data_IF_963526176401
#
_entry.id   IF_963526176401
#
_cell.length_a   1.000
_cell.length_b   1.000
_cell.length_c   1.000
_cell.angle_alpha   90.00
_cell.angle_beta   90.00
_cell.angle_gamma   90.00
#
_symmetry.space_group_name_H-M   'P 1'
#
loop_
_entity.id
_entity.type
_entity.pdbx_description
1 polymer ?
#
# COMPACT_ATOMS: atom_id res chain seq x y z
N UNK A 1 14.38 18.18 14.70
CA UNK A 1 13.97 16.58 13.64
C UNK A 1 12.58 16.33 13.56
N UNK A 2 12.48 16.30 12.09
CA UNK A 2 10.97 16.30 12.16
C UNK A 2 10.46 15.10 12.57
N UNK A 3 9.05 14.62 13.37
CA UNK A 3 8.47 14.27 13.63
C UNK A 3 7.92 12.83 12.21
N UNK A 4 8.75 11.93 12.13
CA UNK A 4 7.88 10.90 10.74
C UNK A 4 6.60 10.20 11.19
N UNK A 5 6.39 9.89 12.25
CA UNK A 5 5.43 8.86 13.06
C UNK A 5 3.88 9.75 12.45
N UNK A 6 4.14 11.06 13.45
CA UNK A 6 2.64 12.12 13.26
C UNK A 6 2.62 12.61 11.75
N UNK A 7 3.76 12.46 10.76
CA UNK A 7 3.47 12.82 9.20
C UNK A 7 2.68 11.56 8.84
N UNK A 8 3.85 10.32 8.88
CA UNK A 8 2.78 9.14 8.26
C UNK A 8 1.64 8.81 8.75
N UNK A 9 1.30 9.14 9.87
CA UNK A 9 -0.27 8.77 10.15
C UNK A 9 -0.74 9.80 9.86
N UNK A 10 -0.80 11.19 9.72
CA UNK A 10 -1.89 12.95 8.50
C UNK A 10 -1.71 11.69 7.28
N UNK A 11 -0.81 11.18 6.52
CA UNK A 11 -1.12 11.35 5.62
C UNK A 11 -1.76 9.87 5.05
N UNK A 12 -1.66 8.65 5.69
CA UNK A 12 -2.32 7.32 6.09
C UNK A 12 -3.63 7.53 6.29
N UNK A 13 -4.02 8.49 7.14
CA UNK A 13 -5.63 8.69 7.30
C UNK A 13 -5.74 9.51 5.95
N UNK A 14 -5.15 10.45 5.19
CA UNK A 14 -6.10 11.16 4.48
C UNK A 14 -6.17 10.67 3.39
N UNK A 15 -5.25 9.56 2.41
CA UNK A 15 -5.97 8.52 2.03
C UNK A 15 -6.90 7.70 2.18
N UNK A 16 -6.96 7.16 3.22
CA UNK A 16 -8.27 6.57 3.78
C UNK A 16 -9.65 6.84 3.49
N UNK A 17 -9.51 8.27 4.13
CA UNK A 17 -10.37 9.56 4.08
C UNK A 17 -10.88 9.51 2.66
N UNK A 18 -10.08 9.69 2.04
CA UNK A 18 -9.85 10.09 0.13
C UNK A 18 -10.67 8.76 -0.81
N UNK A 19 -10.63 7.61 0.12
CA UNK A 19 -10.65 6.27 -1.01
C UNK A 19 -9.32 6.44 -2.11
N UNK A 20 -8.11 6.69 -1.72
CA UNK A 20 -7.41 7.17 -2.70
C UNK A 20 -6.91 5.91 -3.95
N UNK A 21 -6.85 4.71 -3.01
CA UNK A 21 -6.29 3.92 -3.97
C UNK A 21 -7.48 2.39 -4.01
N UNK A 22 -8.71 2.92 -3.61
CA UNK A 22 -10.09 2.27 -4.33
C UNK A 22 -10.56 2.32 -5.50
N UNK A 23 -10.54 1.40 -6.28
CA UNK A 23 -10.81 1.34 -7.85
C UNK A 23 -11.93 1.06 -8.40
N UNK A 24 -12.67 1.24 -9.27
CA UNK A 24 -14.70 0.84 -10.13
C UNK A 24 -13.73 0.72 -11.26
N UNK A 25 -14.05 -0.35 -12.06
CA UNK A 25 -14.67 -0.48 -13.17
C UNK A 25 -14.98 0.62 -14.25
N UNK A 26 -13.90 1.12 -14.68
CA UNK A 26 -14.13 2.97 -15.61
C UNK A 26 -13.61 1.90 -17.23
N UNK A 27 -14.32 2.06 -18.02
CA UNK A 27 -14.13 1.57 -19.10
C UNK A 27 -13.10 1.91 -20.27
N UNK A 28 -13.29 3.50 -19.94
CA UNK A 28 -12.65 5.29 -20.48
C UNK A 28 -11.12 5.06 -20.23
N UNK A 29 -10.58 4.29 -19.20
CA UNK A 29 -9.62 4.63 -18.26
C UNK A 29 -8.56 3.07 -18.79
N UNK A 30 -7.41 3.37 -19.05
CA UNK A 30 -6.34 2.45 -19.38
C UNK A 30 -6.36 1.57 -17.95
N UNK A 31 -6.75 0.17 -18.27
CA UNK A 31 -6.43 -0.52 -16.71
C UNK A 31 -4.80 -1.00 -16.97
N UNK A 32 -4.61 -1.26 -15.51
CA UNK A 32 -3.08 -1.71 -15.27
C UNK A 32 -3.61 -2.10 -13.63
N UNK A 33 -2.75 -3.53 -13.56
CA UNK A 33 -2.81 -4.69 -12.54
C UNK A 33 -1.21 -4.41 -12.16
N UNK A 34 -1.22 -4.26 -10.87
CA UNK A 34 0.09 -4.32 -10.03
C UNK A 34 -0.25 -5.67 -9.17
N UNK A 35 0.84 -6.60 -8.87
CA UNK A 35 0.29 -8.01 -8.04
C UNK A 35 1.53 -8.27 -7.29
N UNK A 36 1.72 -8.39 -6.17
CA UNK A 36 3.09 -9.48 -5.38
C UNK A 36 1.91 -10.48 -4.74
N UNK A 37 2.64 -11.48 -4.81
CA UNK A 37 2.70 -12.24 -3.57
C UNK A 37 2.39 -12.47 -2.40
N UNK A 38 1.06 -12.71 -2.26
CA UNK A 38 0.29 -12.62 -1.03
C UNK A 38 1.33 -13.62 -0.24
N UNK A 39 1.55 -13.20 1.62
CA UNK A 39 2.56 -13.55 1.97
C UNK A 39 1.32 -14.85 3.35
N UNK A 40 2.23 -16.09 3.30
CA UNK A 40 1.17 -17.20 4.13
C UNK A 40 1.24 -16.72 5.42
N UNK A 41 0.54 -16.79 6.36
CA UNK A 41 -0.39 -16.53 7.25
C UNK A 41 0.65 -17.46 8.52
N UNK A 42 2.09 -17.64 8.44
CA UNK A 42 2.65 -18.95 9.20
C UNK A 42 3.44 -18.77 9.88
N UNK A 43 3.17 -17.36 11.08
CA UNK A 43 4.24 -16.75 11.75
C UNK A 43 4.37 -15.20 12.30
N UNK A 44 5.07 -14.91 13.21
CA UNK A 44 5.22 -13.65 13.77
C UNK A 44 4.67 -11.93 12.99
N UNK A 45 4.49 -12.20 11.87
CA UNK A 45 3.92 -10.75 11.14
C UNK A 45 4.97 -11.12 10.01
N UNK A 46 5.14 -9.56 9.68
CA UNK A 46 5.68 -9.75 8.41
C UNK A 46 7.28 -9.02 8.44
N UNK A 47 8.13 -9.69 8.06
CA UNK A 47 9.90 -9.35 7.98
C UNK A 47 10.22 -8.78 7.11
N UNK A 48 10.97 -8.33 6.82
CA UNK A 48 11.96 -7.08 6.06
C UNK A 48 11.91 -8.05 4.15
N UNK A 49 11.50 -9.11 4.25
CA UNK A 49 11.59 -9.17 3.03
C UNK A 49 10.15 -9.22 2.17
N UNK A 50 9.38 -9.46 2.77
CA UNK A 50 7.73 -8.73 2.61
C UNK A 50 7.98 -7.39 2.20
N UNK A 51 8.25 -6.40 3.29
CA UNK A 51 8.32 -4.80 3.21
C UNK A 51 9.21 -4.70 1.82
N UNK A 52 10.45 -5.31 1.51
CA UNK A 52 10.88 -5.47 0.00
C UNK A 52 10.21 -5.50 -1.29
N UNK A 53 9.63 -6.21 -0.97
CA UNK A 53 8.78 -7.02 -1.89
C UNK A 53 7.19 -6.48 -2.19
N UNK A 54 6.56 -5.57 -1.61
CA UNK A 54 5.76 -4.85 -1.74
C UNK A 54 5.96 -3.17 -1.35
N UNK A 55 7.09 -2.84 -1.34
CA UNK A 55 7.37 -1.53 -1.50
C UNK A 55 7.50 -1.46 -3.39
N UNK A 56 8.11 -2.43 -3.95
CA UNK A 56 8.69 -2.07 -5.23
C UNK A 56 7.11 -1.98 -6.06
N UNK A 57 5.90 -2.13 -5.50
CA UNK A 57 4.93 -2.44 -6.29
C UNK A 57 4.13 -1.32 -5.93
N UNK A 58 4.19 -0.27 -4.97
CA UNK A 58 3.67 1.00 -4.17
C UNK A 58 4.69 1.74 -4.97
N UNK A 59 5.66 1.80 -5.62
CA UNK A 59 6.16 2.66 -6.14
C UNK A 59 5.93 3.15 -7.56
#
# INVERSE_FOLDING_TARGET
>A
MEDFKKIAEKWQKKWEKDKTFEVNEDSKRKKFYCLEMFPYPSGSGLHVGHAFNYTIGDI
#
